data_IF_036072356955
#
_entry.id   IF_036072356955
#
_cell.length_a   1.000
_cell.length_b   1.000
_cell.length_c   1.000
_cell.angle_alpha   90.00
_cell.angle_beta   90.00
_cell.angle_gamma   90.00
#
_symmetry.space_group_name_H-M   'P 1'
#
loop_
_entity.id
_entity.type
_entity.pdbx_description
1 polymer ?
#
# COMPACT_ATOMS: atom_id res chain seq x y z
N UNK A 1 -34.74 -21.18 22.08
CA UNK A 1 -33.32 -20.54 22.70
C UNK A 1 -32.11 -20.54 21.25
N UNK A 2 -31.85 -19.21 21.72
CA UNK A 2 -30.77 -19.33 20.36
C UNK A 2 -29.57 -19.29 20.69
N UNK A 3 -28.74 -20.90 20.49
CA UNK A 3 -27.19 -21.17 20.69
C UNK A 3 -26.41 -20.24 19.68
N UNK A 4 -25.96 -19.09 20.62
CA UNK A 4 -24.54 -18.40 19.98
C UNK A 4 -23.82 -19.66 19.98
N UNK A 5 -23.65 -19.72 19.11
CA UNK A 5 -22.48 -20.27 18.14
C UNK A 5 -21.01 -19.19 18.26
N UNK A 6 -20.48 -19.89 19.98
CA UNK A 6 -19.32 -19.05 19.68
C UNK A 6 -18.32 -19.66 18.89
N UNK A 7 -18.15 -18.78 17.44
CA UNK A 7 -17.20 -18.80 16.79
C UNK A 7 -15.84 -19.20 17.47
N UNK A 8 -15.47 -20.39 17.45
CA UNK A 8 -14.18 -20.79 18.06
C UNK A 8 -13.34 -20.00 17.04
N UNK A 9 -12.21 -19.28 16.95
CA UNK A 9 -11.11 -18.68 16.35
C UNK A 9 -10.35 -19.80 15.72
N UNK A 10 -9.81 -20.16 14.66
CA UNK A 10 -8.86 -21.07 14.43
C UNK A 10 -7.34 -21.10 15.60
N UNK A 11 -7.28 -22.09 15.57
CA UNK A 11 -6.24 -21.89 16.53
C UNK A 11 -4.68 -21.60 15.25
N UNK A 12 -3.78 -20.91 16.39
CA UNK A 12 -2.83 -20.14 15.59
C UNK A 12 -2.91 -19.03 14.47
N UNK A 13 -3.77 -17.83 14.84
CA UNK A 13 -4.24 -16.56 14.32
C UNK A 13 -3.41 -15.67 14.68
N UNK A 14 -3.45 -14.17 14.08
CA UNK A 14 -2.63 -13.18 14.59
C UNK A 14 -3.87 -12.41 15.82
N UNK A 15 -3.66 -12.13 16.89
CA UNK A 15 -4.10 -11.68 17.34
C UNK A 15 -4.09 -9.87 17.23
N UNK A 16 -5.03 -9.13 18.10
CA UNK A 16 -5.33 -7.74 18.19
C UNK A 16 -3.82 -6.25 18.25
N UNK A 17 -2.89 -7.18 19.59
CA UNK A 17 -2.07 -6.47 19.71
C UNK A 17 -0.69 -7.56 18.70
N UNK A 18 -1.01 -7.88 17.61
CA UNK A 18 -0.09 -7.82 16.86
C UNK A 18 0.42 -7.20 15.84
N UNK A 19 1.27 -6.70 15.50
CA UNK A 19 2.29 -5.43 14.92
C UNK A 19 2.56 -6.04 13.82
N UNK A 20 2.07 -6.42 12.01
CA UNK A 20 3.07 -6.70 11.19
C UNK A 20 4.27 -5.16 11.25
N UNK A 21 5.28 -6.13 10.86
CA UNK A 21 6.58 -5.44 10.60
C UNK A 21 6.49 -4.47 9.61
N UNK A 22 6.87 -3.25 9.73
CA UNK A 22 6.74 -2.28 8.87
C UNK A 22 8.09 -2.39 7.92
N UNK A 23 8.26 -2.03 6.97
CA UNK A 23 9.44 -1.65 5.35
C UNK A 23 10.21 -1.48 5.86
N UNK A 24 11.66 -1.54 6.39
CA UNK A 24 12.86 -0.53 6.20
C UNK A 24 13.21 -0.39 4.97
N UNK A 25 13.58 0.86 4.88
CA UNK A 25 13.91 1.16 3.39
C UNK A 25 15.35 0.52 3.36
N UNK A 26 15.45 0.12 2.11
CA UNK A 26 17.16 -0.24 1.66
C UNK A 26 18.27 0.70 2.31
N UNK A 27 19.61 0.19 2.78
CA UNK A 27 20.02 1.30 4.10
C UNK A 27 20.97 1.62 2.92
N UNK A 28 20.99 1.52 1.82
CA UNK A 28 21.94 1.99 0.66
C UNK A 28 21.03 3.24 0.01
N UNK A 29 19.97 3.43 -0.08
CA UNK A 29 18.88 4.89 -0.42
C UNK A 29 19.53 5.87 0.51
N UNK A 30 19.78 6.64 -0.83
CA UNK A 30 21.10 8.50 -0.37
C UNK A 30 20.15 9.18 -1.18
N UNK A 31 20.36 10.05 -0.75
CA UNK A 31 19.81 11.20 -2.03
C UNK A 31 20.89 11.01 -3.21
N UNK A 32 20.09 11.68 -4.20
CA UNK A 32 20.43 11.00 -5.49
C UNK A 32 20.65 10.41 -6.38
N UNK A 33 20.49 9.27 -5.31
CA UNK A 33 20.49 7.86 -6.01
C UNK A 33 18.97 7.48 -6.77
N UNK A 34 19.57 6.72 -7.67
CA UNK A 34 18.29 6.51 -8.60
C UNK A 34 17.68 4.48 -8.77
N UNK A 35 16.73 4.76 -8.48
CA UNK A 35 16.59 3.43 -8.59
C UNK A 35 14.80 3.11 -8.86
N UNK A 36 14.32 2.12 -9.37
CA UNK A 36 12.89 1.28 -10.19
C UNK A 36 12.38 1.23 -9.41
N UNK A 37 11.06 1.63 -10.14
CA UNK A 37 10.10 1.39 -8.71
C UNK A 37 8.76 1.36 -9.88
N UNK A 38 7.66 0.53 -9.17
CA UNK A 38 6.36 0.53 -9.94
C UNK A 38 4.66 1.19 -8.48
N UNK A 39 4.29 2.32 -8.71
CA UNK A 39 3.17 2.60 -8.41
C UNK A 39 2.24 1.90 -8.14
N UNK A 40 1.41 1.56 -6.78
CA UNK A 40 0.70 0.97 -6.69
C UNK A 40 -0.27 1.73 -5.59
N UNK A 41 -0.16 2.24 -5.29
CA UNK A 41 -1.24 3.19 -5.20
C UNK A 41 -1.31 4.90 -4.60
N UNK A 42 -2.22 5.80 -4.99
CA UNK A 42 -2.00 7.46 -5.11
C UNK A 42 -3.05 7.26 -4.05
N UNK A 43 -2.13 8.06 -2.80
CA UNK A 43 -3.80 8.71 -1.89
C UNK A 43 -3.59 10.66 -2.43
N UNK A 44 -2.75 10.76 -2.33
CA UNK A 44 -2.62 12.25 -2.66
C UNK A 44 -1.20 12.36 -3.51
N UNK A 45 -0.50 13.67 -4.53
CA UNK A 45 1.00 13.51 -4.47
C UNK A 45 2.02 13.56 -3.85
N UNK A 46 1.60 14.02 -2.65
CA UNK A 46 2.42 13.90 -1.62
C UNK A 46 2.68 12.61 -0.62
N UNK A 47 1.45 11.69 -1.01
CA UNK A 47 1.62 9.96 -0.21
C UNK A 47 1.04 9.30 -1.01
N UNK A 48 1.97 8.75 -2.19
CA UNK A 48 1.33 7.27 -2.74
C UNK A 48 2.49 6.37 -2.19
N UNK A 49 2.24 5.03 -2.89
CA UNK A 49 2.89 4.24 -2.44
C UNK A 49 3.55 3.67 -3.38
N UNK A 50 4.88 2.68 -3.43
CA UNK A 50 5.43 2.03 -4.37
C UNK A 50 5.86 0.69 -3.90
N UNK A 51 5.97 -0.24 -5.17
CA UNK A 51 7.15 -1.15 -4.89
C UNK A 51 8.45 -0.73 -5.76
N UNK A 52 9.41 -1.08 -4.88
CA UNK A 52 10.98 -1.00 -5.25
C UNK A 52 11.54 -2.13 -5.88
N UNK A 53 11.50 -2.00 -7.64
CA UNK A 53 11.77 -3.49 -8.39
C UNK A 53 12.88 -4.68 -8.14
N UNK A 54 13.88 -3.92 -7.03
CA UNK A 54 15.02 -4.57 -6.92
C UNK A 54 14.55 -5.38 -5.55
N UNK A 55 13.46 -5.44 -4.81
CA UNK A 55 12.93 -5.60 -3.46
C UNK A 55 11.86 -6.21 -3.67
N UNK A 56 11.29 -6.58 -4.92
CA UNK A 56 9.98 -7.33 -4.68
C UNK A 56 10.12 -9.16 -5.02
N UNK A 57 11.39 -9.51 -5.01
CA UNK A 57 11.53 -10.91 -4.37
C UNK A 57 10.35 -11.72 -3.27
N UNK A 58 10.25 -10.32 -2.29
CA UNK A 58 9.67 -11.01 -1.20
C UNK A 58 8.18 -10.88 -1.11
N UNK A 59 7.84 -10.10 -1.76
CA UNK A 59 6.10 -10.06 -2.48
C UNK A 59 6.31 -11.31 -3.45
N UNK A 60 6.89 -11.22 -4.52
CA UNK A 60 6.79 -12.66 -5.46
C UNK A 60 6.88 -13.55 -5.02
N UNK A 61 7.18 -14.24 -3.77
CA UNK A 61 7.41 -15.34 -3.07
C UNK A 61 6.38 -15.55 -2.18
N UNK A 62 5.78 -14.30 -1.51
CA UNK A 62 4.78 -13.93 -0.21
C UNK A 62 3.41 -14.23 -1.15
N UNK A 63 3.13 -13.80 -2.17
CA UNK A 63 1.89 -13.68 -2.65
C UNK A 63 1.30 -15.14 -2.76
N UNK A 64 1.89 -16.00 -3.79
CA UNK A 64 1.43 -17.41 -4.10
C UNK A 64 1.61 -18.66 -2.64
N UNK A 65 2.82 -17.69 -1.39
CA UNK A 65 2.07 -18.83 -0.21
C UNK A 65 0.95 -18.31 0.27
N UNK A 66 0.32 -17.14 0.15
CA UNK A 66 -0.78 -16.73 0.94
C UNK A 66 -1.92 -17.09 -0.44
N UNK A 67 -2.00 -17.02 -1.53
CA UNK A 67 -2.98 -17.74 -2.35
C UNK A 67 -3.03 -19.32 -1.72
N UNK A 68 -1.96 -20.42 -1.60
CA UNK A 68 -2.01 -21.41 -1.26
C UNK A 68 -2.83 -21.50 -0.45
N UNK A 69 -2.81 -21.10 0.95
CA UNK A 69 -3.07 -20.83 2.26
C UNK A 69 -4.44 -20.52 2.48
N UNK A 70 -5.20 -19.42 1.64
CA UNK A 70 -6.24 -19.61 1.57
C UNK A 70 -7.23 -19.66 1.13
N UNK A 71 -7.13 -20.27 -0.64
CA UNK A 71 -7.75 -21.40 -0.86
C UNK A 71 -7.85 -22.05 -0.70
N UNK A 72 -7.03 -23.02 0.37
CA UNK A 72 -7.55 -24.53 1.14
C UNK A 72 -7.97 -23.81 2.04
N UNK A 73 -8.53 -22.69 3.02
CA UNK A 73 -9.64 -22.56 3.96
C UNK A 73 -10.64 -21.88 2.90
N UNK A 74 -10.95 -21.21 1.40
CA UNK A 74 -11.65 -20.39 1.56
C UNK A 74 -13.48 -20.68 2.35
N UNK A 75 -13.23 -21.96 1.97
CA UNK A 75 -15.00 -22.27 2.25
C UNK A 75 -14.76 -22.56 3.94
N UNK A 76 -13.96 -22.48 4.74
CA UNK A 76 -13.48 -22.72 6.41
C UNK A 76 -14.07 -21.68 7.16
N UNK A 77 -15.47 -21.84 7.46
CA UNK A 77 -16.75 -20.75 8.51
C UNK A 77 -15.13 -20.26 9.43
N UNK A 78 -14.63 -20.80 10.07
CA UNK A 78 -13.81 -20.94 11.37
C UNK A 78 -12.83 -19.66 10.99
N UNK A 79 -12.12 -19.96 9.81
CA UNK A 79 -11.38 -18.61 8.75
C UNK A 79 -12.37 -17.23 9.20
N UNK A 80 -13.58 -17.14 9.18
CA UNK A 80 -14.25 -15.51 8.57
C UNK A 80 -13.76 -15.30 10.05
N UNK A 81 -13.81 -13.86 9.94
CA UNK A 81 -13.60 -12.85 11.17
C UNK A 81 -15.12 -12.50 11.67
N UNK A 82 -15.39 -12.61 12.36
CA UNK A 82 -17.04 -12.47 13.12
C UNK A 82 -16.74 -11.12 13.71
N UNK A 83 -17.90 -10.16 13.48
CA UNK A 83 -18.01 -8.47 13.82
C UNK A 83 -17.57 -8.51 15.09
N UNK A 84 -18.27 -9.34 16.11
CA UNK A 84 -16.94 -9.22 17.05
C UNK A 84 -15.46 -8.81 17.42
N UNK A 85 -14.32 -9.47 16.48
CA UNK A 85 -13.56 -9.67 16.75
C UNK A 85 -12.67 -8.46 15.67
N UNK A 86 -13.90 -8.00 14.49
CA UNK A 86 -13.58 -6.91 13.09
C UNK A 86 -13.20 -5.81 13.83
N UNK A 87 -12.24 -5.66 14.57
CA UNK A 87 -11.51 -3.70 15.32
C UNK A 87 -10.20 -3.53 14.54
N UNK A 88 -10.36 -1.96 14.70
CA UNK A 88 -9.52 -1.81 13.84
C UNK A 88 -8.30 -1.51 14.52
N UNK A 89 -7.33 -1.43 13.89
CA UNK A 89 -5.92 -2.16 14.10
C UNK A 89 -5.50 -3.91 14.25
N UNK A 90 -6.63 -4.22 13.48
CA UNK A 90 -6.43 -6.17 13.75
C UNK A 90 -5.64 -5.93 11.52
N UNK A 91 -5.07 -6.62 12.13
CA UNK A 91 -4.90 -7.26 10.88
C UNK A 91 -5.75 -8.56 9.88
N UNK A 92 -5.73 -8.42 8.95
CA UNK A 92 -6.64 -10.09 8.34
C UNK A 92 -5.95 -10.48 7.03
N UNK A 93 -6.70 -10.83 5.95
CA UNK A 93 -6.50 -11.61 4.92
C UNK A 93 -7.65 -11.33 4.00
N UNK A 94 -7.85 -10.65 2.97
CA UNK A 94 -9.08 -10.54 2.30
C UNK A 94 -8.62 -10.53 0.41
N UNK A 95 -9.79 -11.25 0.48
CA UNK A 95 -9.48 -11.27 -1.36
C UNK A 95 -10.10 -9.78 -2.25
N UNK A 96 -8.70 -9.81 -3.69
CA UNK A 96 -9.31 -8.53 -4.26
C UNK A 96 -8.58 -9.37 -5.97
N UNK A 97 -9.30 -9.16 -6.52
CA UNK A 97 -9.28 -9.67 -8.03
C UNK A 97 -8.88 -10.85 -8.24
N UNK A 98 -9.73 -11.91 -7.64
CA UNK A 98 -8.89 -12.94 -7.54
C UNK A 98 -7.82 -13.68 -6.51
N UNK A 99 -7.22 -12.31 -6.13
CA UNK A 99 -5.98 -12.90 -4.85
C UNK A 99 -6.12 -12.51 -3.33
N UNK A 100 -5.53 -13.01 -2.76
CA UNK A 100 -5.44 -13.23 -1.50
C UNK A 100 -4.76 -12.23 -1.17
N UNK A 101 -4.95 -11.19 -0.33
CA UNK A 101 -3.81 -9.74 0.41
C UNK A 101 -3.58 -9.92 1.73
N UNK A 102 -2.39 -9.62 2.46
CA UNK A 102 -2.66 -9.02 3.52
C UNK A 102 -3.64 -7.98 3.85
N UNK A 103 -3.85 -7.24 4.49
CA UNK A 103 -4.38 -6.48 5.10
C UNK A 103 -5.04 -5.88 6.71
N UNK A 104 -4.81 -5.11 6.85
CA UNK A 104 -5.52 -4.03 8.47
C UNK A 104 -6.81 -3.29 8.14
N UNK A 105 -7.46 -3.49 8.94
CA UNK A 105 -8.47 -2.58 9.24
C UNK A 105 -7.88 -1.31 10.14
N UNK A 106 -8.81 -0.39 9.20
CA UNK A 106 -8.17 1.19 9.41
C UNK A 106 -9.78 1.77 9.76
N UNK A 107 -11.19 1.49 9.60
CA UNK A 107 -12.10 2.00 10.05
C UNK A 107 -13.30 0.83 10.15
N UNK A 108 -14.43 0.75 11.14
CA UNK A 108 -15.49 -0.25 11.06
C UNK A 108 -16.65 1.21 10.87
N UNK A 109 -17.30 0.19 9.62
CA UNK A 109 -18.79 1.29 9.79
C UNK A 109 -19.96 1.02 10.86
N UNK A 110 -20.64 1.95 10.74
CA UNK A 110 -21.47 1.71 12.04
C UNK A 110 -22.88 0.48 11.90
N UNK A 111 -23.02 -0.13 10.55
CA UNK A 111 -23.97 -1.01 10.79
C UNK A 111 -23.29 -2.72 10.50
N UNK A 112 -22.12 -2.27 11.00
CA UNK A 112 -20.54 -3.19 11.06
C UNK A 112 -21.12 -4.50 9.52
N UNK A 113 -21.49 -4.16 9.01
CA UNK A 113 -21.47 -4.64 7.61
C UNK A 113 -20.45 -5.19 6.47
N UNK A 114 -19.69 -3.93 6.81
CA UNK A 114 -18.63 -3.47 6.28
C UNK A 114 -17.38 -2.85 7.11
N UNK A 115 -16.32 -3.07 6.53
CA UNK A 115 -14.48 -2.61 6.93
C UNK A 115 -14.11 -1.95 5.94
N UNK A 116 -13.22 -0.88 6.33
CA UNK A 116 -12.38 -0.19 5.30
C UNK A 116 -10.75 -1.18 5.65
N UNK A 117 -10.35 -1.49 4.63
CA UNK A 117 -9.19 -2.26 5.09
C UNK A 117 -7.97 -1.55 4.30
N UNK A 118 -7.03 -1.58 4.70
CA UNK A 118 -5.62 -0.58 4.21
C UNK A 118 -4.91 -1.81 3.58
N UNK A 119 -4.82 -2.17 2.61
CA UNK A 119 -3.31 -3.53 1.98
C UNK A 119 -2.37 -3.10 2.21
N UNK A 120 -1.51 -3.76 2.70
CA UNK A 120 -0.41 -3.31 4.15
C UNK A 120 0.45 -3.46 2.54
N UNK A 121 0.66 -4.25 1.83
CA UNK A 121 1.44 -4.83 0.76
C UNK A 121 1.34 -3.96 -0.57
N UNK A 122 0.67 -3.06 -0.65
CA UNK A 122 0.33 -2.03 -2.20
C UNK A 122 -0.16 -0.64 -1.58
N UNK A 123 -0.56 -0.74 -0.11
CA UNK A 123 -0.91 0.83 0.07
C UNK A 123 -2.66 1.38 -0.11
N UNK A 124 -3.45 0.44 -1.40
CA UNK A 124 -4.45 1.36 -1.41
C UNK A 124 -5.43 0.97 -0.13
N UNK A 125 -7.05 1.09 -0.44
CA UNK A 125 -7.93 0.70 1.00
C UNK A 125 -8.60 0.69 0.01
N UNK A 126 -9.62 -0.17 0.54
CA UNK A 126 -11.30 -0.79 -0.08
C UNK A 126 -11.96 -0.97 0.87
N UNK A 127 -13.10 -0.71 0.71
CA UNK A 127 -14.49 -1.48 1.41
C UNK A 127 -14.69 -2.58 1.65
N UNK A 128 -14.38 -3.84 2.26
CA UNK A 128 -14.90 -4.99 2.72
C UNK A 128 -15.67 -5.83 3.16
N UNK A 129 -17.00 -6.67 3.27
CA UNK A 129 -17.41 -7.60 3.73
C UNK A 129 -16.92 -8.02 4.59
N UNK A 130 -17.72 -7.99 6.15
CA UNK A 130 -17.02 -8.79 7.06
C UNK A 130 -17.13 -10.46 6.66
N UNK A 131 -17.87 -10.93 5.37
CA UNK A 131 -17.69 -12.32 5.12
C UNK A 131 -16.46 -12.48 4.55
N UNK A 132 -15.85 -11.40 3.84
CA UNK A 132 -14.84 -11.59 3.28
C UNK A 132 -13.05 -11.74 3.84
N UNK A 133 -13.30 -11.00 4.85
CA UNK A 133 -12.21 -11.18 6.02
C UNK A 133 -12.09 -12.32 6.25
N UNK A 134 -10.75 -12.55 5.91
CA UNK A 134 -10.49 -14.05 7.09
C UNK A 134 -9.59 -13.47 8.06
N UNK A 135 -8.89 -14.37 9.34
CA UNK A 135 -8.01 -14.57 10.23
C UNK A 135 -6.31 -14.29 9.35
N UNK A 136 -5.43 -13.52 9.69
CA UNK A 136 -4.44 -13.57 9.53
C UNK A 136 -3.56 -15.00 10.32
N UNK A 137 -2.80 -15.34 9.69
CA UNK A 137 -1.64 -16.49 10.16
C UNK A 137 -0.49 -15.77 10.96
N UNK A 138 -0.07 -15.94 12.12
CA UNK A 138 1.09 -15.26 12.58
C UNK A 138 2.37 -15.08 11.48
N UNK A 139 2.93 -15.77 11.44
CA UNK A 139 3.85 -16.05 9.98
C UNK A 139 3.91 -15.56 9.14
N UNK A 140 2.65 -14.62 8.19
CA UNK A 140 2.65 -13.88 7.42
C UNK A 140 2.68 -12.44 8.25
N UNK A 141 1.74 -12.55 9.85
CA UNK A 141 2.12 -10.84 10.10
C UNK A 141 4.30 -10.88 10.37
N UNK A 142 5.47 -11.61 10.25
CA UNK A 142 6.42 -11.62 10.53
C UNK A 142 6.91 -11.64 9.39
N UNK A 143 6.64 -10.84 8.17
CA UNK A 143 6.97 -10.71 6.77
C UNK A 143 6.78 -9.36 6.67
N UNK A 144 7.77 -8.35 6.53
CA UNK A 144 7.59 -6.90 6.09
C UNK A 144 6.46 -6.63 5.76
N UNK A 145 5.78 -5.45 5.94
CA UNK A 145 5.13 -4.45 4.80
C UNK A 145 5.86 -4.64 3.90
N UNK A 146 5.25 -4.58 2.52
CA UNK A 146 6.50 -4.62 0.77
C UNK A 146 6.38 -3.13 -0.03
N UNK A 147 5.10 -2.01 0.82
CA UNK A 147 5.10 -0.62 0.28
C UNK A 147 6.47 0.32 0.68
N UNK A 148 6.77 0.93 -0.04
CA UNK A 148 7.60 1.98 0.30
C UNK A 148 6.76 3.62 0.18
N UNK A 149 6.70 4.43 1.29
CA UNK A 149 5.45 5.35 1.17
C UNK A 149 6.40 6.79 0.73
N UNK A 150 6.39 7.55 -0.68
CA UNK A 150 7.21 8.25 -1.79
C UNK A 150 5.98 9.72 -1.17
N UNK A 151 6.75 11.06 -1.49
CA UNK A 151 6.19 11.80 -1.80
C UNK A 151 7.09 12.61 -3.04
N UNK A 152 5.78 12.46 -3.98
CA UNK A 152 6.17 13.31 -5.42
C UNK A 152 6.99 15.05 -5.41
N UNK A 153 8.26 15.02 -4.98
CA UNK A 153 8.76 16.38 -4.70
C UNK A 153 8.98 17.36 -5.69
N UNK A 154 8.70 18.78 -4.94
CA UNK A 154 8.61 20.20 -5.72
C UNK A 154 6.81 20.47 -6.44
N UNK A 155 5.79 19.13 -5.66
CA UNK A 155 4.29 19.35 -6.01
C UNK A 155 4.30 20.04 -4.39
N UNK A 156 3.10 20.95 -4.65
CA UNK A 156 2.19 21.63 -4.07
C UNK A 156 0.91 22.09 -4.26
N UNK A 157 0.17 21.86 -3.36
CA UNK A 157 -1.58 22.39 -3.67
C UNK A 157 -1.72 23.60 -4.26
N UNK A 158 -2.33 23.90 -4.87
CA UNK A 158 -2.25 25.55 -5.44
C UNK A 158 -3.14 26.07 -4.35
N UNK A 159 -3.91 25.63 -3.74
CA UNK A 159 -5.00 25.81 -2.48
C UNK A 159 -4.72 25.33 -1.04
N UNK A 160 -3.67 24.83 -1.34
CA UNK A 160 -3.25 24.46 0.48
C UNK A 160 -3.58 22.69 0.39
N UNK A 161 -5.21 22.26 -0.70
CA UNK A 161 -5.38 20.92 -0.39
C UNK A 161 -4.94 20.19 -2.03
N UNK A 162 -5.09 18.91 -1.75
CA UNK A 162 -5.44 18.22 -3.23
C UNK A 162 -7.17 18.04 -3.48
N UNK A 163 -7.03 18.32 -4.44
CA UNK A 163 -8.55 18.29 -5.17
C UNK A 163 -8.32 16.81 -5.85
N UNK A 164 -9.87 15.61 -5.39
CA UNK A 164 -10.01 14.70 -6.21
C UNK A 164 -9.37 14.20 -7.54
N UNK A 165 -9.59 15.26 -8.43
CA UNK A 165 -9.27 15.45 -10.03
C UNK A 165 -7.46 15.61 -10.19
N UNK A 166 -6.93 15.92 -9.16
CA UNK A 166 -5.38 16.34 -8.91
C UNK A 166 -5.12 15.08 -8.76
N UNK A 167 -5.82 13.94 -7.62
CA UNK A 167 -5.06 12.91 -7.35
C UNK A 167 -5.51 11.81 -8.42
N UNK A 168 -6.49 12.09 -9.10
CA UNK A 168 -6.88 11.43 -10.38
C UNK A 168 -5.89 11.47 -11.38
N UNK A 169 -5.84 12.69 -11.55
CA UNK A 169 -3.92 12.84 -12.78
C UNK A 169 -3.53 11.97 -12.44
N UNK A 170 -2.73 12.00 -11.39
CA UNK A 170 -1.49 11.38 -10.83
C UNK A 170 -1.57 9.95 -10.64
N UNK A 171 -2.64 9.83 -10.44
CA UNK A 171 -3.20 8.09 -10.38
C UNK A 171 -3.15 7.65 -11.61
N UNK A 172 -3.72 8.65 -12.93
CA UNK A 172 -4.05 7.63 -14.27
C UNK A 172 -2.49 8.06 -15.30
N UNK A 173 -1.33 8.65 -14.38
CA UNK A 173 -0.16 8.84 -14.97
C UNK A 173 0.84 8.04 -14.38
N UNK A 174 0.88 7.57 -13.50
CA UNK A 174 1.60 6.69 -13.09
C UNK A 174 1.14 4.98 -13.28
N UNK A 175 -0.23 4.87 -13.94
CA UNK A 175 -1.03 3.91 -13.51
C UNK A 175 0.13 2.47 -14.35
N UNK A 176 0.22 1.61 -14.14
CA UNK A 176 0.71 0.52 -14.81
C UNK A 176 2.05 0.96 -15.28
N UNK A 177 3.21 1.57 -14.78
CA UNK A 177 4.18 2.16 -15.88
C UNK A 177 5.68 1.74 -14.74
N UNK A 178 6.41 1.63 -14.99
CA UNK A 178 7.70 1.77 -13.99
C UNK A 178 8.64 3.08 -14.45
N UNK A 179 8.79 3.60 -13.32
CA UNK A 179 9.57 4.73 -13.30
C UNK A 179 11.29 4.82 -12.74
N UNK A 180 11.85 5.46 -13.35
CA UNK A 180 13.08 5.98 -12.19
C UNK A 180 12.54 6.67 -11.41
N UNK A 181 13.11 6.84 -10.35
CA UNK A 181 13.46 7.82 -9.41
C UNK A 181 14.37 8.30 -8.63
N UNK A 182 14.64 9.46 -9.23
CA UNK A 182 15.98 10.00 -8.31
C UNK A 182 15.56 10.61 -6.61
N UNK A 183 15.81 9.92 -5.70
CA UNK A 183 15.56 10.53 -4.01
C UNK A 183 16.19 11.75 -4.15
N UNK A 184 14.93 12.45 -3.85
CA UNK A 184 15.59 13.84 -3.26
C UNK A 184 16.29 13.97 -1.43
N UNK A 185 15.32 13.11 -0.84
CA UNK A 185 15.33 13.02 0.63
C UNK A 185 15.10 11.85 1.22
N UNK A 186 15.65 11.48 2.09
CA UNK A 186 15.18 9.47 2.48
C UNK A 186 14.89 10.46 4.35
N UNK A 187 13.50 10.06 5.01
CA UNK A 187 13.35 10.71 6.03
C UNK A 187 12.95 8.97 7.30
N UNK A 188 14.00 8.65 7.43
CA UNK A 188 14.43 6.88 8.25
C UNK A 188 13.25 7.67 8.90
N UNK A 189 13.05 8.07 10.19
CA UNK A 189 11.68 8.02 10.86
C UNK A 189 10.60 7.96 10.17
N UNK A 190 10.06 7.91 9.55
CA UNK A 190 8.79 7.96 8.84
C UNK A 190 8.74 7.20 7.45
N UNK A 191 9.37 6.34 7.43
CA UNK A 191 10.11 5.36 6.55
C UNK A 191 9.21 5.70 4.96
N UNK A 192 10.16 6.80 4.61
CA UNK A 192 9.71 7.59 3.48
C UNK A 192 10.67 8.65 2.68
N UNK A 193 10.56 8.65 1.33
CA UNK A 193 11.21 9.04 0.11
C UNK A 193 10.35 10.30 -0.30
N UNK A 194 11.28 11.82 -0.23
CA UNK A 194 10.98 12.64 -1.16
C UNK A 194 11.52 12.34 -2.50
N UNK A 195 11.03 12.08 -4.00
CA UNK A 195 11.47 11.50 -4.77
C UNK A 195 10.79 12.15 -6.36
N UNK A 196 11.68 12.58 -7.18
CA UNK A 196 11.45 13.26 -8.80
C UNK A 196 10.82 11.45 -9.60
N UNK A 197 10.03 11.41 -10.13
CA UNK A 197 10.12 10.38 -11.15
C UNK A 197 10.48 11.11 -12.41
N UNK A 198 10.89 10.06 -13.16
CA UNK A 198 12.11 10.76 -13.93
C UNK A 198 12.27 9.48 -15.25
N UNK A 199 12.54 9.46 -16.68
CA UNK A 199 13.75 8.81 -17.59
C UNK A 199 15.11 9.06 -17.60
N UNK A 200 15.42 8.55 -16.77
CA UNK A 200 17.27 8.83 -16.27
C UNK A 200 17.97 7.79 -17.55
N UNK A 201 17.57 6.93 -18.56
CA UNK A 201 18.00 5.97 -19.20
C UNK A 201 18.04 6.24 -20.18
N UNK A 202 18.38 7.48 -20.68
CA UNK A 202 18.59 8.07 -22.18
C UNK A 202 19.97 9.25 -21.58
N UNK A 203 21.17 9.32 -21.66
CA UNK A 203 22.11 10.49 -21.01
C UNK A 203 21.72 11.42 -22.70
N UNK A 204 20.77 11.48 -23.42
CA UNK A 204 20.56 11.99 -24.63
C UNK A 204 19.74 13.17 -24.34
N UNK A 205 19.04 13.65 -23.24
CA UNK A 205 17.84 14.35 -22.44
C UNK A 205 18.48 15.78 -21.46
N UNK A 206 18.92 16.46 -21.63
CA UNK A 206 19.59 17.63 -20.87
C UNK A 206 18.59 17.43 -19.75
N UNK A 207 19.21 18.48 -18.26
CA UNK A 207 18.83 18.95 -17.03
C UNK A 207 17.60 19.03 -17.16
N UNK A 208 16.81 19.50 -18.25
CA UNK A 208 15.61 20.33 -17.46
C UNK A 208 14.14 19.35 -18.36
N UNK A 209 14.83 18.34 -19.53
CA UNK A 209 13.81 17.43 -19.48
C UNK A 209 13.30 16.38 -19.07
N UNK A 210 14.04 15.71 -17.99
CA UNK A 210 13.86 14.81 -17.09
C UNK A 210 12.93 14.25 -16.17
N UNK A 211 12.05 15.57 -15.57
CA UNK A 211 11.37 15.19 -14.42
C UNK A 211 10.41 15.55 -15.17
N UNK A 212 9.44 13.84 -14.70
CA UNK A 212 7.59 13.73 -14.42
C UNK A 212 6.75 14.78 -13.87
N UNK A 213 7.57 15.11 -12.47
CA UNK A 213 6.61 15.62 -11.64
C UNK A 213 6.38 17.06 -12.15
N UNK A 214 7.62 17.73 -12.83
CA UNK A 214 7.20 19.11 -13.57
C UNK A 214 6.22 18.80 -14.55
N UNK A 215 5.62 17.68 -15.41
CA UNK A 215 4.61 17.49 -16.60
C UNK A 215 3.58 17.37 -15.36
N UNK A 216 3.35 16.54 -14.30
CA UNK A 216 2.48 16.54 -13.82
C UNK A 216 1.63 18.30 -13.08
N UNK A 217 2.58 18.63 -13.16
CA UNK A 217 1.90 20.22 -12.99
C UNK A 217 1.71 21.44 -13.92
N UNK A 218 1.04 20.93 -14.96
CA UNK A 218 0.33 20.96 -16.14
C UNK A 218 -1.21 21.66 -16.10
N UNK A 219 -1.81 20.57 -14.78
CA UNK A 219 -2.84 21.46 -13.53
C UNK A 219 -2.83 22.61 -13.10
N UNK A 220 -4.23 23.42 -13.05
CA UNK A 220 -4.03 24.88 -12.65
C UNK A 220 -3.89 24.62 -10.72
N UNK A 221 -4.21 23.46 -10.87
CA UNK A 221 -4.21 23.00 -8.89
C UNK A 221 -3.19 22.47 -8.65
N UNK A 222 -2.20 21.98 -9.01
CA UNK A 222 -0.56 21.49 -8.75
C UNK A 222 0.34 22.20 -9.25
N UNK A 223 1.15 23.14 -7.90
CA UNK A 223 2.12 24.02 -8.15
C UNK A 223 3.36 23.27 -8.07
N UNK A 224 4.36 24.01 -9.22
CA UNK A 224 5.57 23.18 -9.30
C UNK A 224 6.99 24.13 -9.04
N UNK A 225 7.78 23.77 -7.35
CA UNK A 225 8.24 25.04 -6.85
C UNK A 225 9.49 23.74 -6.20
N UNK A 226 10.87 24.36 -6.89
CA UNK A 226 12.32 23.46 -7.14
C UNK A 226 13.04 23.82 -5.21
#
# INVERSE_FOLDING_TARGET
MAHTKHSIMPLNVTTINEKIMETNLPADLKPDAIVKAIATAVLNPAHLFVHLKEHTDVLLNLAPKIDNLYNAQANAPEWVMPEATAKVGRYCVAKYKGRWLRAQIVRTEPNHQCVLLHYVDYGYRRYVPLSELRYMMPELAAIPCQVVRIALAHLNPSEGTWTDACVQHVANAVRGRVFYMRIVNVHKKDNALDVIFGDWVSELRGPNGKSFNRQLAVRSDIVYSE
#
